data_IF_136216068637
#
_entry.id   IF_136216068637
#
_cell.length_a   1.000
_cell.length_b   1.000
_cell.length_c   1.000
_cell.angle_alpha   90.00
_cell.angle_beta   90.00
_cell.angle_gamma   90.00
#
_symmetry.space_group_name_H-M   'P 1'
#
loop_
_entity.id
_entity.type
_entity.pdbx_description
1 polymer ?
#
# COMPACT_ATOMS: atom_id res chain seq x y z
N UNK A 1 22.98 0.49 17.76
CA UNK A 1 21.34 0.23 17.67
C UNK A 1 20.93 0.14 16.68
N UNK A 2 19.95 -0.68 16.30
CA UNK A 2 19.61 -0.94 15.09
C UNK A 2 18.65 0.31 14.23
N UNK A 3 19.79 0.66 12.69
CA UNK A 3 19.54 1.86 12.09
C UNK A 3 18.04 2.36 11.89
N UNK A 4 17.08 1.17 11.87
CA UNK A 4 15.48 1.26 11.58
C UNK A 4 15.29 2.16 12.89
N UNK A 5 15.44 2.59 13.75
CA UNK A 5 15.46 3.54 15.37
C UNK A 5 15.35 4.98 14.33
N UNK A 6 16.02 5.04 13.45
CA UNK A 6 16.37 6.26 12.93
C UNK A 6 15.75 6.56 11.45
N UNK A 7 14.77 5.55 11.07
CA UNK A 7 14.25 5.89 10.06
C UNK A 7 12.76 6.65 10.20
N UNK A 8 12.03 7.25 9.02
CA UNK A 8 11.00 7.89 9.18
C UNK A 8 9.73 6.83 9.27
N UNK A 9 9.27 6.57 10.03
CA UNK A 9 8.01 6.27 9.63
C UNK A 9 6.78 7.17 9.91
N UNK A 10 5.75 6.88 8.22
CA UNK A 10 4.84 7.60 8.34
C UNK A 10 3.18 6.83 8.12
N UNK A 11 2.22 7.27 9.14
CA UNK A 11 0.92 6.71 8.97
C UNK A 11 0.33 6.69 7.98
N UNK A 12 0.40 5.97 6.59
CA UNK A 12 -0.49 6.23 5.64
C UNK A 12 -1.95 5.54 5.39
N UNK A 13 -2.14 4.67 6.18
CA UNK A 13 -3.65 4.73 6.41
C UNK A 13 -3.59 4.43 8.20
N UNK A 14 -4.19 5.10 8.83
CA UNK A 14 -4.62 4.83 10.39
C UNK A 14 -5.50 3.61 10.06
N UNK A 15 -4.90 3.09 11.86
CA UNK A 15 -6.05 2.18 11.68
C UNK A 15 -8.02 2.96 12.26
N UNK A 16 -8.42 2.60 11.23
CA UNK A 16 -10.86 3.12 10.88
C UNK A 16 -11.03 1.86 10.95
N UNK A 17 -12.13 2.23 11.08
CA UNK A 17 -13.28 1.66 10.86
C UNK A 17 -13.41 0.77 9.88
N UNK A 18 -14.17 -0.54 9.64
CA UNK A 18 -13.97 -1.36 8.47
C UNK A 18 -14.73 -0.69 7.34
N UNK A 19 -14.47 -0.84 5.70
CA UNK A 19 -14.63 -0.41 4.82
C UNK A 19 -15.18 -1.35 3.89
N UNK A 20 -16.19 -0.64 3.03
CA UNK A 20 -16.72 -1.59 1.96
C UNK A 20 -17.06 -0.61 0.69
N UNK A 21 -16.93 -1.46 -0.28
CA UNK A 21 -16.90 -1.19 -1.91
C UNK A 21 -16.11 0.09 -1.91
N UNK A 22 -15.30 0.40 -1.58
CA UNK A 22 -14.59 1.95 -1.12
C UNK A 22 -12.84 1.77 -0.83
N UNK A 23 -12.23 2.91 -1.27
CA UNK A 23 -10.95 3.26 -1.11
C UNK A 23 -10.95 3.84 0.44
N UNK A 24 -9.30 3.40 1.07
CA UNK A 24 -9.37 3.64 2.39
C UNK A 24 -9.04 5.13 1.55
N UNK A 25 -9.08 6.84 2.73
CA UNK A 25 -8.31 7.85 2.45
C UNK A 25 -6.65 7.52 3.02
N UNK A 26 -5.60 8.05 2.07
CA UNK A 26 -4.48 7.41 2.51
C UNK A 26 -4.08 8.63 2.33
N UNK A 27 -3.16 8.84 2.96
CA UNK A 27 -1.94 10.02 3.46
C UNK A 27 -0.78 9.80 2.26
N UNK A 28 -0.73 10.60 1.61
CA UNK A 28 0.64 10.81 0.55
C UNK A 28 2.07 10.94 0.87
N UNK A 29 3.05 10.12 0.61
CA UNK A 29 4.51 10.20 1.80
C UNK A 29 5.20 10.75 0.55
N UNK A 30 5.92 12.16 1.29
CA UNK A 30 7.04 12.70 0.31
C UNK A 30 8.41 11.89 0.83
N UNK A 31 9.63 11.30 -0.30
CA UNK A 31 10.25 10.72 -0.78
C UNK A 31 11.84 11.51 -0.39
N UNK A 32 11.21 13.09 -0.56
CA UNK A 32 12.69 13.84 -0.56
C UNK A 32 13.67 13.34 0.57
N UNK A 33 15.20 13.12 0.20
CA UNK A 33 16.33 12.49 0.80
C UNK A 33 16.25 10.89 1.11
N UNK A 34 15.25 10.52 0.47
CA UNK A 34 15.63 8.68 0.76
C UNK A 34 15.83 8.44 -0.31
N UNK A 35 16.25 6.97 -0.39
CA UNK A 35 17.05 6.02 -1.68
C UNK A 35 15.86 4.82 -2.22
N UNK A 36 15.15 4.70 -0.65
CA UNK A 36 13.93 2.94 -0.58
C UNK A 36 12.95 3.86 0.49
N UNK A 37 11.74 3.34 -0.06
CA UNK A 37 10.63 3.77 0.91
C UNK A 37 9.90 2.03 1.00
N UNK A 38 9.54 1.67 2.13
CA UNK A 38 8.96 0.32 2.25
C UNK A 38 7.74 0.81 3.37
N UNK A 39 6.27 0.13 2.19
CA UNK A 39 4.90 0.48 2.49
C UNK A 39 4.52 -1.19 3.23
N UNK A 40 3.75 -1.30 4.22
CA UNK A 40 3.49 -2.51 5.34
C UNK A 40 2.19 -2.07 5.08
N UNK A 41 1.06 -2.93 4.41
CA UNK A 41 -0.43 -2.97 4.22
C UNK A 41 -0.63 -4.22 5.32
N UNK A 42 -1.14 -3.98 6.67
CA UNK A 42 -1.70 -5.13 7.33
C UNK A 42 -2.91 -4.91 6.89
N UNK A 43 -3.53 -5.77 6.53
CA UNK A 43 -4.79 -6.93 6.18
C UNK A 43 -5.42 -7.04 7.50
N UNK A 44 -6.78 -6.70 8.00
CA UNK A 44 -7.64 -7.16 9.12
C UNK A 44 -8.54 -7.86 8.84
N UNK A 45 -9.42 -8.14 9.15
CA UNK A 45 -10.71 -9.39 8.85
C UNK A 45 -10.94 -8.52 7.06
N UNK A 46 -11.68 -9.50 6.27
CA UNK A 46 -11.68 -9.32 4.95
C UNK A 46 -13.08 -10.40 4.81
N UNK A 47 -13.92 -10.04 3.96
CA UNK A 47 -14.75 -11.12 4.06
C UNK A 47 -14.94 -11.33 2.58
N UNK A 48 -14.24 -10.56 1.29
CA UNK A 48 -14.24 -10.50 -0.45
C UNK A 48 -12.90 -10.13 -0.15
N UNK A 49 -11.94 -10.44 -1.58
CA UNK A 49 -11.29 -10.37 -2.30
C UNK A 49 -10.97 -8.31 -2.46
N UNK A 50 -9.92 -7.77 -2.03
CA UNK A 50 -10.12 -6.54 -2.25
C UNK A 50 -10.22 -6.39 -3.56
N UNK A 51 -10.66 -4.92 -4.22
CA UNK A 51 -10.54 -4.47 -5.30
C UNK A 51 -9.81 -3.94 -6.03
N UNK A 52 -8.54 -3.52 -5.37
CA UNK A 52 -7.45 -2.71 -5.74
C UNK A 52 -6.00 -2.70 -4.14
N UNK A 53 -4.88 -3.02 -4.55
CA UNK A 53 -3.75 -2.51 -3.98
C UNK A 53 -2.86 -2.07 -4.73
N UNK A 54 -2.37 -1.60 -4.47
CA UNK A 54 -0.82 -0.99 -5.61
C UNK A 54 -0.68 0.42 -4.90
N UNK A 55 0.48 1.05 -5.55
CA UNK A 55 1.54 2.28 -5.16
C UNK A 55 1.52 3.36 -6.43
N UNK A 56 0.93 4.61 -6.54
CA UNK A 56 0.84 5.24 -6.83
C UNK A 56 2.38 6.16 -7.08
N UNK A 57 2.46 6.93 -8.15
CA UNK A 57 3.57 8.36 -7.62
C UNK A 57 3.65 9.00 -8.46
N UNK A 58 3.53 10.23 -7.59
CA UNK A 58 3.45 12.32 -8.84
C UNK A 58 4.72 12.73 -8.27
N UNK A 59 5.11 13.44 -9.42
CA UNK A 59 5.54 15.18 -9.61
C UNK A 59 5.39 16.09 -8.70
N UNK A 60 4.13 16.18 -7.99
CA UNK A 60 3.12 17.42 -7.27
C UNK A 60 2.76 16.64 -6.24
N UNK A 61 2.54 17.39 -5.10
CA UNK A 61 2.07 16.89 -3.73
C UNK A 61 0.46 17.05 -4.20
N UNK A 62 -0.46 15.82 -3.79
CA UNK A 62 -1.87 15.82 -3.94
C UNK A 62 -2.33 15.91 -5.27
N UNK A 63 -1.90 15.51 -6.58
CA UNK A 63 -2.66 15.46 -7.91
C UNK A 63 -1.53 14.88 -8.72
N UNK A 64 -2.10 14.29 -9.76
CA UNK A 64 -1.26 13.76 -10.90
C UNK A 64 -0.43 12.47 -10.28
N UNK A 65 -1.25 11.65 -9.49
CA UNK A 65 -0.58 10.04 -9.43
C UNK A 65 -0.71 9.11 -10.54
N UNK A 66 0.09 8.88 -10.94
CA UNK A 66 0.09 7.19 -11.74
C UNK A 66 0.62 6.35 -10.88
N UNK A 67 0.07 5.05 -11.59
CA UNK A 67 0.22 3.93 -10.99
C UNK A 67 2.19 3.34 -10.94
N UNK A 68 2.71 3.40 -10.33
CA UNK A 68 4.00 2.68 -10.54
C UNK A 68 4.20 1.26 -11.00
N UNK A 69 4.39 0.93 -12.22
CA UNK A 69 4.59 -0.46 -12.97
C UNK A 69 5.12 -1.28 -11.85
N UNK A 70 4.55 -2.70 -12.06
CA UNK A 70 5.11 -3.42 -10.68
C UNK A 70 4.77 -3.50 -9.53
N UNK A 71 4.15 -2.33 -9.14
CA UNK A 71 3.81 -1.80 -7.78
C UNK A 71 2.26 -2.35 -7.40
N UNK A 72 2.42 -3.41 -7.57
CA UNK A 72 0.33 -3.93 -7.37
C UNK A 72 0.32 -5.21 -7.26
N UNK A 73 -0.27 -5.77 -6.19
CA UNK A 73 -1.04 -7.07 -5.74
C UNK A 73 -1.73 -7.18 -6.83
N UNK A 74 -2.15 -6.95 -7.82
CA UNK A 74 -2.96 -7.54 -9.30
C UNK A 74 -1.78 -6.96 -9.91
N UNK A 75 -1.33 -8.77 -10.15
CA UNK A 75 -0.68 -9.14 -11.30
C UNK A 75 0.81 -8.74 -11.42
N UNK A 76 1.16 -7.73 -10.11
CA UNK A 76 2.39 -7.59 -9.90
C UNK A 76 3.50 -8.84 -9.79
N UNK A 77 5.05 -8.71 -9.72
CA UNK A 77 5.94 -9.93 -9.66
C UNK A 77 6.69 -9.40 -8.51
N UNK A 78 6.49 -10.55 -7.77
CA UNK A 78 7.19 -10.54 -6.13
C UNK A 78 8.86 -10.72 -6.75
N UNK A 79 9.35 -11.03 -5.41
CA UNK A 79 10.85 -11.14 -5.45
C UNK A 79 11.11 -11.84 -5.93
N UNK A 80 10.68 -13.60 -5.82
CA UNK A 80 10.98 -14.63 -6.27
C UNK A 80 10.15 -14.67 -8.16
N UNK A 81 9.74 -13.70 -8.84
CA UNK A 81 9.85 -13.99 -10.08
C UNK A 81 7.97 -14.39 -10.41
N UNK A 82 7.14 -14.66 -8.85
CA UNK A 82 5.96 -14.60 -8.89
C UNK A 82 4.80 -13.98 -9.27
N UNK A 83 3.64 -14.20 -9.54
CA UNK A 83 2.38 -12.69 -10.17
C UNK A 83 2.17 -13.00 -8.95
N UNK A 84 1.63 -11.60 -8.20
CA UNK A 84 1.36 -11.09 -6.95
C UNK A 84 -0.26 -11.25 -7.48
N UNK A 85 -1.01 -11.74 -6.29
CA UNK A 85 -2.67 -11.73 -6.57
C UNK A 85 -3.03 -10.49 -4.81
N UNK A 86 -4.11 -10.18 -5.62
CA UNK A 86 -4.85 -9.39 -4.71
C UNK A 86 -5.38 -10.42 -3.41
N UNK A 87 -5.37 -9.82 -2.20
CA UNK A 87 -5.85 -10.59 -0.70
C UNK A 87 -7.20 -10.92 -1.13
N UNK A 88 -7.18 -12.40 -1.08
CA UNK A 88 -8.51 -12.81 -1.35
C UNK A 88 -9.66 -13.28 0.03
N UNK A 89 -11.01 -13.14 0.70
CA UNK A 89 -11.62 -13.30 1.19
C UNK A 89 -11.13 -14.21 2.50
N UNK A 90 -10.53 -15.31 2.13
CA UNK A 90 -9.79 -15.92 3.66
C UNK A 90 -8.40 -15.44 3.80
N UNK A 91 -7.76 -14.49 3.30
CA UNK A 91 -6.36 -13.53 3.57
C UNK A 91 -6.94 -12.76 5.27
N UNK A 92 -7.50 -13.06 5.90
CA UNK A 92 -7.81 -12.58 7.05
C UNK A 92 -6.31 -12.31 7.72
N UNK A 93 -5.69 -11.45 8.20
CA UNK A 93 -4.43 -10.86 9.32
C UNK A 93 -3.40 -11.15 8.50
N UNK A 94 -3.18 -11.34 6.88
CA UNK A 94 -2.37 -11.02 5.90
C UNK A 94 -1.66 -9.53 6.23
N UNK A 95 -0.34 -9.46 5.69
CA UNK A 95 0.84 -8.76 5.93
C UNK A 95 1.25 -8.66 4.32
N UNK A 96 0.65 -7.35 3.63
CA UNK A 96 1.67 -6.95 2.00
C UNK A 96 2.40 -5.90 2.10
N UNK A 97 3.41 -6.44 1.36
CA UNK A 97 4.62 -5.44 1.74
C UNK A 97 5.01 -5.23 -0.12
N UNK A 98 5.04 -3.54 0.37
CA UNK A 98 5.69 -3.31 -0.69
C UNK A 98 7.35 -2.49 -0.80
N UNK A 99 8.35 -2.70 -1.54
CA UNK A 99 9.43 -2.27 -0.92
C UNK A 99 9.95 -1.76 -2.66
N UNK A 100 10.13 -0.01 -2.28
CA UNK A 100 10.60 0.13 -3.50
C UNK A 100 11.58 1.07 -3.64
N UNK A 101 12.33 1.39 -4.32
CA UNK A 101 13.28 1.65 -4.74
C UNK A 101 13.10 2.77 -5.65
N UNK A 102 13.98 4.12 -4.89
CA UNK A 102 13.17 5.51 -5.10
C UNK A 102 14.15 6.02 -6.59
N UNK A 103 15.13 5.32 -6.53
CA UNK A 103 16.21 5.90 -8.11
C UNK A 103 15.08 5.51 -9.38
N UNK A 104 14.95 7.04 -10.08
CA UNK A 104 14.01 7.11 -10.59
C UNK A 104 12.58 7.15 -11.16
N UNK A 105 12.48 7.17 -9.61
CA UNK A 105 10.93 7.41 -9.23
C UNK A 105 10.30 8.78 -9.24
N UNK A 106 9.34 9.04 -9.01
CA UNK A 106 8.53 10.47 -8.41
C UNK A 106 8.64 10.72 -7.27
N UNK A 107 8.40 11.96 -6.62
CA UNK A 107 8.98 12.25 -4.97
C UNK A 107 7.70 11.98 -4.91
N UNK A 108 6.58 11.77 -4.74
CA UNK A 108 5.29 11.80 -3.80
C UNK A 108 4.69 10.56 -3.84
N UNK A 109 4.42 9.82 -3.15
CA UNK A 109 4.28 8.24 -3.84
C UNK A 109 2.64 8.13 -2.68
N UNK A 110 1.51 7.79 -3.02
CA UNK A 110 0.85 7.09 -2.44
C UNK A 110 -0.37 5.63 -2.98
N UNK A 111 -0.63 5.19 -1.82
CA UNK A 111 -1.17 3.84 -1.59
C UNK A 111 -2.77 3.82 -2.38
N UNK A 112 -3.06 3.03 -3.14
CA UNK A 112 -4.18 3.01 -3.63
C UNK A 112 -4.28 2.09 -2.76
N UNK A 113 -5.58 1.38 -1.78
CA UNK A 113 -6.42 0.43 -1.38
C UNK A 113 -7.62 0.45 -1.39
N UNK A 114 -8.23 -0.51 -2.11
CA UNK A 114 -9.71 -0.24 -1.80
C UNK A 114 -10.66 -1.71 -1.68
N UNK A 115 -11.14 -1.57 -1.08
CA UNK A 115 -12.08 -3.02 -0.46
C UNK A 115 -12.56 -3.38 -1.37
N UNK A 116 -13.22 -5.27 -1.46
CA UNK A 116 -14.19 -5.23 -2.00
C UNK A 116 -15.34 -5.12 -1.93
N UNK A 117 -16.32 -5.13 -2.78
CA UNK A 117 -18.30 -5.05 -1.86
C UNK A 117 -18.50 -6.26 -1.34
N UNK A 118 -18.25 -6.67 -0.18
CA UNK A 118 -18.50 -7.44 0.63
C UNK A 118 -20.09 -7.19 0.83
N UNK A 119 -20.46 -8.07 2.59
CA UNK A 119 -21.37 -7.95 3.04
C UNK A 119 -21.26 -7.30 4.63
N UNK A 120 -19.51 -7.53 5.18
CA UNK A 120 -19.11 -7.01 5.92
C UNK A 120 -18.21 -5.74 6.04
N UNK A 121 -17.16 -6.00 4.79
CA UNK A 121 -16.12 -5.17 4.41
C UNK A 121 -14.98 -5.67 4.77
N UNK A 122 -14.25 -4.75 5.03
CA UNK A 122 -12.63 -5.18 5.00
C UNK A 122 -11.92 -4.12 6.24
N UNK A 123 -11.20 -4.59 6.84
CA UNK A 123 -10.38 -3.77 7.62
C UNK A 123 -8.68 -3.58 7.47
N UNK A 124 -7.96 -2.43 7.33
CA UNK A 124 -7.15 -2.35 6.30
C UNK A 124 -6.27 -1.31 7.20
N UNK A 125 -4.82 -1.35 7.88
CA UNK A 125 -4.00 0.02 7.56
C UNK A 125 -2.53 0.01 7.35
N UNK A 126 -1.96 0.87 6.96
CA UNK A 126 -0.98 1.05 6.37
C UNK A 126 0.58 2.10 6.72
N UNK A 127 1.52 1.35 7.34
CA UNK A 127 2.65 2.58 7.15
C UNK A 127 3.74 2.27 6.45
N UNK A 128 4.26 3.47 6.14
CA UNK A 128 5.25 3.64 5.49
C UNK A 128 6.67 3.95 6.52
N UNK A 129 7.72 3.10 5.76
CA UNK A 129 9.34 3.69 6.20
C UNK A 129 10.06 4.07 5.41
#
# INVERSE_FOLDING_TARGET
MNDLFNAKFKQVIAPVAIVDDASWTTIEIDTLDYDYCTIIFNLGATDIAMAALKVQQSDTSGSGFADITGATADGGTDIAGGTAALPSATDDGNVIVFQIDLKGKKRYLDLVATAGNGTTGTYGSAVAI
#
